data_IF_132233908324
#
_entry.id   IF_132233908324
#
_cell.length_a   1.000
_cell.length_b   1.000
_cell.length_c   1.000
_cell.angle_alpha   90.00
_cell.angle_beta   90.00
_cell.angle_gamma   90.00
#
_symmetry.space_group_name_H-M   'P 1'
#
loop_
_entity.id
_entity.type
_entity.pdbx_description
1 polymer ?
#
# COMPACT_ATOMS: atom_id res chain seq x y z
N UNK A 1 4.38 -18.81 -21.06
CA UNK A 1 3.68 -17.11 -20.94
C UNK A 1 4.48 -16.54 -19.38
N UNK A 2 5.25 -15.62 -19.53
CA UNK A 2 6.14 -14.94 -18.82
C UNK A 2 4.99 -14.40 -17.61
N UNK A 3 5.06 -14.63 -16.61
CA UNK A 3 4.10 -14.23 -15.32
C UNK A 3 4.38 -12.66 -15.28
N UNK A 4 3.73 -11.81 -15.70
CA UNK A 4 3.39 -10.21 -15.42
C UNK A 4 3.86 -10.29 -14.03
N UNK A 5 5.15 -9.89 -13.63
CA UNK A 5 5.09 -9.49 -12.26
C UNK A 5 4.08 -7.90 -11.73
N UNK A 6 2.91 -8.45 -10.90
CA UNK A 6 2.31 -7.86 -10.95
C UNK A 6 2.85 -6.08 -9.64
N UNK A 7 2.83 -4.87 -10.42
CA UNK A 7 2.93 -3.73 -10.25
C UNK A 7 2.74 -3.61 -8.91
N UNK A 8 3.48 -3.61 -7.60
CA UNK A 8 2.87 -3.08 -6.22
C UNK A 8 2.05 -1.66 -6.58
N UNK A 9 0.67 -2.26 -6.86
CA UNK A 9 -0.57 -1.68 -6.66
C UNK A 9 -1.20 -1.48 -5.21
N UNK A 10 -1.35 -2.05 -4.35
CA UNK A 10 -1.66 -1.87 -2.89
C UNK A 10 -0.94 -0.92 -2.08
N UNK A 11 -0.67 0.57 -1.84
CA UNK A 11 -0.02 1.18 -1.09
C UNK A 11 0.37 0.47 0.46
N UNK A 12 -0.65 -0.22 0.86
CA UNK A 12 0.18 -1.20 2.37
C UNK A 12 0.78 -2.13 1.96
N UNK A 13 1.08 -2.96 1.02
CA UNK A 13 2.24 -3.32 0.76
C UNK A 13 3.32 -2.91 0.70
N UNK A 14 3.42 -1.54 0.13
CA UNK A 14 4.70 -0.21 -0.12
C UNK A 14 5.79 -0.37 1.16
N UNK A 15 4.24 -0.01 2.16
CA UNK A 15 4.08 0.46 3.69
C UNK A 15 5.03 -0.46 4.19
N UNK A 16 4.07 -1.97 3.92
CA UNK A 16 5.14 -3.41 4.89
C UNK A 16 6.21 -3.85 4.08
N UNK A 17 6.82 -3.30 3.12
CA UNK A 17 8.05 -3.75 2.65
C UNK A 17 8.98 -2.26 3.08
N UNK A 18 8.42 -1.59 2.97
CA UNK A 18 9.63 -0.58 4.31
C UNK A 18 9.63 -1.01 5.40
N UNK A 19 8.63 -0.95 6.00
CA UNK A 19 8.67 -1.14 7.48
C UNK A 19 9.70 -2.48 7.70
N UNK A 20 9.32 -3.70 7.22
CA UNK A 20 10.30 -4.76 7.05
C UNK A 20 11.90 -4.70 6.81
N UNK A 21 12.29 -3.85 5.89
CA UNK A 21 13.51 -3.81 5.40
C UNK A 21 14.36 -2.28 6.37
N UNK A 22 13.01 -1.37 7.03
CA UNK A 22 14.09 -0.82 8.28
C UNK A 22 14.45 -1.80 9.57
N UNK A 23 13.30 -2.84 9.69
CA UNK A 23 13.20 -3.33 11.18
C UNK A 23 15.06 -4.21 11.19
N UNK A 24 14.93 -4.86 9.49
CA UNK A 24 16.01 -5.54 9.31
C UNK A 24 17.12 -4.81 9.77
N UNK A 25 16.79 -4.05 8.21
CA UNK A 25 18.46 -3.02 8.62
C UNK A 25 18.72 -2.57 9.57
N UNK A 26 17.71 -1.89 10.50
CA UNK A 26 17.99 -1.91 12.07
C UNK A 26 18.56 -2.18 13.04
N UNK A 27 17.92 -3.83 12.95
CA UNK A 27 18.23 -4.72 14.16
C UNK A 27 19.88 -5.42 13.32
N UNK A 28 20.10 -4.85 12.10
CA UNK A 28 21.56 -5.56 11.60
C UNK A 28 22.36 -4.22 12.44
N UNK A 29 22.41 -2.89 12.53
CA UNK A 29 23.11 -2.07 12.84
C UNK A 29 22.93 -1.63 14.50
N UNK A 30 21.99 -2.35 15.17
CA UNK A 30 22.10 -2.31 16.70
C UNK A 30 23.45 -2.70 17.67
N UNK A 31 23.99 -4.16 16.79
CA UNK A 31 25.05 -4.65 17.34
C UNK A 31 26.62 -3.50 17.15
N UNK A 32 26.60 -2.48 16.68
CA UNK A 32 27.41 -1.76 15.79
C UNK A 32 26.97 -0.03 17.25
N UNK A 33 26.18 -0.30 18.12
CA UNK A 33 25.97 1.17 18.43
C UNK A 33 26.40 0.71 19.87
N UNK A 34 27.00 1.90 20.42
CA UNK A 34 27.49 2.22 21.59
C UNK A 34 26.55 1.79 22.71
N UNK A 35 26.28 1.60 23.75
CA UNK A 35 25.61 1.06 24.97
C UNK A 35 24.66 2.64 25.36
N UNK A 36 25.41 3.31 25.33
CA UNK A 36 24.48 4.65 26.31
C UNK A 36 23.73 4.95 25.08
N UNK A 37 23.62 4.92 23.77
CA UNK A 37 22.59 5.28 22.59
C UNK A 37 21.99 4.29 22.46
N UNK A 38 22.43 2.60 22.77
CA UNK A 38 21.40 1.33 22.39
C UNK A 38 20.43 2.21 23.11
N UNK A 39 19.74 1.80 23.79
CA UNK A 39 18.39 1.59 24.92
C UNK A 39 17.50 2.99 23.81
N UNK A 40 17.99 4.34 23.21
CA UNK A 40 17.23 5.25 22.62
C UNK A 40 16.92 4.59 21.62
N UNK A 41 18.22 3.56 20.62
CA UNK A 41 17.83 3.45 19.49
C UNK A 41 16.83 2.21 18.99
N UNK A 42 16.57 1.42 20.40
CA UNK A 42 16.01 0.57 20.42
C UNK A 42 14.31 0.77 20.24
N UNK A 43 14.13 2.35 21.18
CA UNK A 43 12.85 2.46 21.21
C UNK A 43 12.46 2.97 19.85
N UNK A 44 13.25 4.05 19.45
CA UNK A 44 13.18 4.35 17.93
C UNK A 44 12.88 3.24 16.90
N UNK A 45 13.49 2.08 17.34
CA UNK A 45 13.26 0.75 15.97
C UNK A 45 12.38 0.57 15.74
N UNK A 46 11.48 0.02 17.36
CA UNK A 46 10.20 -0.43 17.72
C UNK A 46 9.37 0.45 17.54
N UNK A 47 9.19 2.30 17.89
CA UNK A 47 8.24 3.12 17.12
C UNK A 47 8.50 4.08 15.63
N UNK A 48 9.15 3.41 15.31
CA UNK A 48 9.65 4.35 13.88
C UNK A 48 8.62 3.18 12.75
N UNK A 49 8.55 1.31 12.63
CA UNK A 49 7.64 1.06 12.26
C UNK A 49 6.60 1.30 12.47
N UNK A 50 6.13 1.34 13.72
CA UNK A 50 4.37 1.54 14.37
C UNK A 50 4.15 2.88 14.17
N UNK A 51 4.72 3.66 14.08
CA UNK A 51 4.40 5.29 13.78
C UNK A 51 4.42 5.25 11.96
N UNK A 52 4.78 4.39 11.47
CA UNK A 52 4.60 4.40 9.92
C UNK A 52 3.54 3.64 9.30
N UNK A 53 2.96 2.61 10.23
CA UNK A 53 1.76 2.17 9.61
C UNK A 53 0.67 2.95 10.52
N UNK A 54 0.50 3.33 11.67
CA UNK A 54 -0.45 4.02 12.16
C UNK A 54 -0.32 5.64 11.13
N UNK A 55 0.44 5.94 10.68
CA UNK A 55 0.32 7.72 9.74
C UNK A 55 -0.01 6.84 8.71
N UNK A 56 -0.04 5.79 7.68
CA UNK A 56 -0.17 5.17 6.33
C UNK A 56 -1.64 5.18 6.90
N UNK A 57 -2.55 4.76 7.81
CA UNK A 57 -3.83 4.11 7.92
C UNK A 57 -4.61 5.70 8.43
N UNK A 58 -3.56 6.75 9.35
CA UNK A 58 -4.41 8.35 9.42
C UNK A 58 -4.59 8.78 8.24
N UNK A 59 -3.67 8.51 6.95
CA UNK A 59 -3.73 9.19 5.72
C UNK A 59 -5.15 8.33 4.87
N UNK A 60 -5.18 7.30 5.05
CA UNK A 60 -6.13 6.70 4.49
C UNK A 60 -7.11 6.80 4.85
N UNK A 61 -7.59 6.80 6.37
CA UNK A 61 -8.92 7.56 6.72
C UNK A 61 -9.15 9.08 6.97
N UNK A 62 -8.55 9.58 6.06
CA UNK A 62 -8.83 11.07 5.40
C UNK A 62 -8.97 11.28 4.02
N UNK A 63 -8.49 11.04 3.66
CA UNK A 63 -8.13 10.87 1.54
C UNK A 63 -8.21 9.50 1.10
N UNK A 64 -8.87 8.80 1.03
CA UNK A 64 -9.50 7.46 0.45
C UNK A 64 -8.93 7.34 -1.24
N UNK A 65 -8.90 9.06 -1.75
CA UNK A 65 -9.14 8.63 -3.23
C UNK A 65 -7.76 8.75 -3.95
N UNK A 66 -6.18 9.33 -2.74
CA UNK A 66 -4.78 9.64 -3.27
C UNK A 66 -4.39 8.33 -3.59
N UNK A 67 -4.95 7.34 -3.02
CA UNK A 67 -4.26 5.87 -2.74
C UNK A 67 -4.49 4.78 -4.58
N UNK A 68 -5.11 5.60 -5.03
CA UNK A 68 -5.41 4.71 -6.74
C UNK A 68 -5.12 5.84 -7.90
N UNK A 69 -4.36 5.47 -8.56
CA UNK A 69 -3.75 6.17 -10.02
C UNK A 69 -5.48 6.42 -10.58
N UNK A 70 -5.62 7.41 -11.40
CA UNK A 70 -6.99 7.82 -11.96
C UNK A 70 -7.12 6.38 -12.92
N UNK A 71 -5.91 5.39 -13.54
CA UNK A 71 -6.30 4.32 -14.42
C UNK A 71 -6.48 2.80 -13.55
N UNK A 72 -6.79 2.94 -11.96
CA UNK A 72 -7.44 1.67 -10.99
C UNK A 72 -8.68 2.08 -11.27
N UNK A 73 -9.64 3.21 -11.33
CA UNK A 73 -11.06 3.23 -11.66
C UNK A 73 -10.86 2.00 -13.26
N UNK A 74 -11.55 0.87 -12.79
CA UNK A 74 -11.47 -0.15 -13.63
C UNK A 74 -12.61 0.92 -15.21
N UNK A 75 -12.54 0.54 -15.78
CA UNK A 75 -13.39 1.01 -17.17
C UNK A 75 -14.48 0.75 -16.92
N UNK A 76 -15.55 1.44 -15.66
CA UNK A 76 -17.01 2.04 -16.05
C UNK A 76 -18.10 2.15 -17.01
N UNK A 77 -17.40 2.12 -18.40
CA UNK A 77 -18.20 1.59 -19.81
C UNK A 77 -18.69 0.52 -20.65
N UNK A 78 -18.52 -1.04 -19.28
CA UNK A 78 -19.57 -2.34 -19.17
C UNK A 78 -20.61 -1.79 -18.98
N UNK A 79 -21.20 -1.12 -18.09
CA UNK A 79 -22.69 -0.87 -17.26
C UNK A 79 -23.87 -0.14 -18.34
N UNK A 80 -23.56 0.53 -19.13
CA UNK A 80 -24.24 1.09 -20.21
C UNK A 80 -24.63 0.06 -21.52
N UNK A 81 -24.27 -0.81 -21.72
CA UNK A 81 -24.23 -1.66 -23.17
C UNK A 81 -25.77 -2.53 -23.15
N UNK A 82 -25.68 -2.73 -22.20
CA UNK A 82 -27.65 -3.80 -22.15
C UNK A 82 -28.67 -3.25 -22.06
N UNK A 83 -28.39 -2.28 -22.13
CA UNK A 83 -30.10 -1.29 -22.13
C UNK A 83 -30.22 -0.86 -23.55
N UNK A 84 -30.10 -2.21 -23.91
CA UNK A 84 -30.70 -1.77 -25.76
C UNK A 84 -32.60 -2.07 -25.86
N UNK A 85 -33.11 -1.29 -25.67
CA UNK A 85 -34.75 -1.99 -25.26
C UNK A 85 -35.22 -2.29 -27.30
N UNK A 86 -34.36 -2.19 -28.13
CA UNK A 86 -35.17 -2.44 -29.84
C UNK A 86 -35.02 -3.81 -30.01
N UNK A 87 -35.45 -4.65 -29.10
CA UNK A 87 -36.45 -5.65 -29.61
C UNK A 87 -37.56 -5.85 -29.51
N UNK A 88 -38.17 -4.68 -30.84
CA UNK A 88 -39.15 -4.61 -31.55
C UNK A 88 -39.82 -5.95 -32.05
N UNK A 89 -40.36 -6.61 -31.51
CA UNK A 89 -40.71 -8.23 -32.47
C UNK A 89 -40.81 -7.87 -33.73
N UNK A 90 -40.25 -8.47 -34.78
CA UNK A 90 -41.00 -9.43 -35.77
C UNK A 90 -41.20 -10.83 -36.04
N UNK A 91 -42.35 -10.80 -36.04
CA UNK A 91 -43.56 -11.55 -36.86
C UNK A 91 -43.26 -12.34 -38.53
#
# INVERSE_FOLDING_TARGET
MPKQISTIKNPLTVIAIFAGIAEVSGSAVLPFISEANQQTYIWFLMLFPFALITLFFMVLNWNHKVLYAPSDFEDEDHFVSERNPNRTFQA
#
